data_IF_095231438425
#
_entry.id   IF_095231438425
#
_cell.length_a   1.000
_cell.length_b   1.000
_cell.length_c   1.000
_cell.angle_alpha   90.00
_cell.angle_beta   90.00
_cell.angle_gamma   90.00
#
_symmetry.space_group_name_H-M   'P 1'
#
loop_
_entity.id
_entity.type
_entity.pdbx_description
1 polymer ?
#
# COMPACT_ATOMS: atom_id res chain seq x y z
N UNK A 1 -25.19 4.49 1.33
CA UNK A 1 -24.84 4.01 2.45
C UNK A 1 -24.59 2.64 2.47
N UNK A 2 -23.33 1.66 2.63
CA UNK A 2 -22.79 0.22 2.71
C UNK A 2 -22.45 -0.51 3.86
N UNK A 3 -22.29 -1.47 3.85
CA UNK A 3 -21.42 -1.98 4.86
C UNK A 3 -19.99 -2.47 4.14
N UNK A 4 -18.93 -1.75 4.71
CA UNK A 4 -17.41 -2.26 4.32
C UNK A 4 -16.57 -2.88 5.54
N UNK A 5 -16.29 -4.25 4.66
CA UNK A 5 -15.47 -5.09 5.77
C UNK A 5 -14.47 -4.73 4.98
N UNK A 6 -13.34 -4.61 6.25
CA UNK A 6 -11.73 -4.40 5.92
C UNK A 6 -10.89 -5.53 6.40
N UNK A 7 -10.16 -6.19 5.50
CA UNK A 7 -9.54 -7.52 6.02
C UNK A 7 -8.46 -7.01 5.76
N UNK A 8 -7.50 -7.45 7.36
CA UNK A 8 -6.10 -7.03 7.58
C UNK A 8 -6.44 -4.99 8.35
N UNK A 9 -7.63 -4.89 8.55
CA UNK A 9 -7.45 -3.53 8.73
C UNK A 9 -6.81 -3.06 9.85
N UNK A 10 -5.85 -4.02 10.29
CA UNK A 10 -4.80 -3.74 11.46
C UNK A 10 -3.51 -3.50 11.05
N UNK A 11 -3.05 -3.92 9.90
CA UNK A 11 -1.91 -3.66 9.30
C UNK A 11 -1.60 -2.47 8.67
N UNK A 12 -0.61 -1.92 7.82
CA UNK A 12 0.05 -1.04 7.56
C UNK A 12 -0.99 -0.04 6.39
N UNK A 13 -1.52 0.28 5.80
CA UNK A 13 -2.32 0.40 4.84
C UNK A 13 -4.31 -0.11 5.37
N UNK A 14 -4.18 -1.01 5.22
CA UNK A 14 -5.45 -1.14 6.24
C UNK A 14 -6.06 -0.76 7.68
N UNK A 15 -4.87 0.22 8.36
CA UNK A 15 -5.15 0.48 9.25
C UNK A 15 -5.70 1.82 9.42
N UNK A 16 -4.75 2.81 7.88
CA UNK A 16 -4.95 4.12 7.48
C UNK A 16 -6.39 4.07 6.88
N UNK A 17 -6.93 2.83 6.10
CA UNK A 17 -8.30 2.83 5.32
C UNK A 17 -9.48 2.83 6.70
N UNK A 18 -8.85 1.37 7.80
CA UNK A 18 -10.28 1.59 8.55
C UNK A 18 -10.02 3.01 9.20
N UNK A 19 -9.18 3.95 9.93
CA UNK A 19 -9.13 5.27 10.51
C UNK A 19 -9.13 6.15 9.66
N UNK A 20 -9.65 5.86 8.22
CA UNK A 20 -10.01 7.41 7.27
C UNK A 20 -11.68 6.79 8.02
N UNK A 21 -12.30 5.51 7.66
CA UNK A 21 -13.37 5.09 7.38
C UNK A 21 -14.23 5.24 8.87
N UNK A 22 -13.65 5.42 9.47
CA UNK A 22 -13.99 6.15 10.98
C UNK A 22 -14.47 7.35 11.04
N UNK A 23 -14.06 8.08 10.10
CA UNK A 23 -14.60 9.40 10.08
C UNK A 23 -15.77 9.74 9.18
N UNK A 24 -15.54 8.74 8.29
CA UNK A 24 -16.75 8.54 7.20
C UNK A 24 -18.04 8.58 8.15
N UNK A 25 -19.20 9.00 8.13
CA UNK A 25 -20.50 8.64 8.40
C UNK A 25 -21.09 8.50 6.91
N UNK A 26 -21.12 8.18 6.10
CA UNK A 26 -21.87 7.92 4.99
C UNK A 26 -21.70 6.20 4.93
N UNK A 27 -20.52 4.99 5.71
CA UNK A 27 -20.29 3.85 5.09
C UNK A 27 -20.69 3.18 7.05
N UNK A 28 -21.24 2.18 7.16
CA UNK A 28 -20.89 0.95 8.39
C UNK A 28 -19.51 0.35 8.02
N UNK A 29 -18.11 0.37 9.02
CA UNK A 29 -17.19 -0.30 9.00
C UNK A 29 -17.35 -1.48 9.68
N UNK A 30 -17.27 -2.79 9.34
CA UNK A 30 -16.57 -4.21 10.16
C UNK A 30 -15.02 -4.41 9.83
N UNK A 31 -14.44 -5.05 10.87
CA UNK A 31 -12.98 -5.12 10.63
C UNK A 31 -12.91 -6.74 10.92
N UNK A 32 -12.73 -7.74 9.84
CA UNK A 32 -12.00 -8.67 9.55
C UNK A 32 -10.60 -9.23 10.17
N UNK A 33 -11.04 -10.28 11.37
CA UNK A 33 -9.75 -10.31 11.84
C UNK A 33 -9.58 -11.86 12.24
N UNK A 34 -8.56 -12.39 11.97
CA UNK A 34 -8.32 -13.74 12.77
C UNK A 34 -8.56 -14.32 14.31
N UNK A 35 -8.23 -13.27 14.64
CA UNK A 35 -8.32 -12.90 16.66
C UNK A 35 -8.39 -11.56 16.86
N UNK A 36 -10.15 -11.10 17.68
CA UNK A 36 -10.01 -10.26 18.08
C UNK A 36 -9.11 -9.52 19.28
N UNK A 37 -8.76 -8.04 18.88
CA UNK A 37 -7.60 -7.98 19.09
C UNK A 37 -8.11 -7.01 21.14
N UNK A 38 -7.35 -7.17 21.46
CA UNK A 38 -7.46 -7.11 23.41
C UNK A 38 -7.61 -5.75 23.70
N UNK A 39 -7.22 -4.71 22.90
CA UNK A 39 -7.43 -3.29 22.77
C UNK A 39 -8.22 -2.72 21.53
N UNK A 40 -9.19 -2.26 21.29
CA UNK A 40 -9.77 -1.66 20.30
C UNK A 40 -10.22 -0.62 20.70
N UNK A 41 -10.78 0.76 19.65
CA UNK A 41 -11.68 1.72 19.74
C UNK A 41 -13.18 1.59 20.19
N UNK A 42 -13.79 2.10 20.71
CA UNK A 42 -15.45 1.63 21.08
C UNK A 42 -16.07 1.42 19.51
N UNK A 43 -15.68 2.55 18.98
CA UNK A 43 -16.51 2.60 17.59
C UNK A 43 -16.01 1.16 16.37
N UNK A 44 -14.91 0.58 16.95
CA UNK A 44 -14.93 -0.66 16.38
C UNK A 44 -15.53 -1.81 16.54
N UNK A 45 -16.17 -2.54 15.48
CA UNK A 45 -16.93 -3.93 15.00
C UNK A 45 -16.12 -4.96 14.35
N UNK A 46 -15.55 -5.10 15.50
CA UNK A 46 -14.41 -6.59 15.23
C UNK A 46 -15.09 -7.80 14.78
N UNK A 47 -15.11 -8.45 13.60
CA UNK A 47 -15.64 -10.19 13.34
C UNK A 47 -14.51 -11.25 13.15
N UNK A 48 -14.51 -12.10 13.94
CA UNK A 48 -13.74 -13.27 13.52
C UNK A 48 -14.15 -13.92 12.39
N UNK A 49 -12.65 -14.47 11.55
CA UNK A 49 -12.69 -15.35 10.73
C UNK A 49 -11.91 -16.10 10.38
N UNK A 50 -12.00 -17.50 9.79
CA UNK A 50 -10.77 -18.14 9.33
C UNK A 50 -10.75 -18.19 7.88
N UNK A 51 -9.89 -17.12 7.18
CA UNK A 51 -9.33 -17.25 5.74
C UNK A 51 -8.82 -18.67 5.09
N UNK A 52 -8.88 -19.89 5.86
CA UNK A 52 -9.07 -21.35 5.20
C UNK A 52 -10.23 -21.89 4.83
N UNK A 53 -11.71 -21.36 5.82
CA UNK A 53 -12.65 -21.51 5.41
C UNK A 53 -13.75 -20.38 5.02
N UNK A 54 -13.73 -20.85 3.38
CA UNK A 54 -14.26 -19.48 2.69
C UNK A 54 -16.03 -20.03 3.40
N UNK A 55 -17.08 -21.02 3.48
CA UNK A 55 -18.21 -21.65 3.72
C UNK A 55 -18.75 -20.13 4.73
N UNK A 56 -17.87 -20.78 5.97
CA UNK A 56 -17.83 -19.98 6.75
C UNK A 56 -17.61 -18.18 6.78
N UNK A 57 -16.85 -18.11 6.10
CA UNK A 57 -16.43 -16.81 5.79
C UNK A 57 -17.75 -15.98 5.10
N UNK A 58 -18.45 -16.78 4.39
CA UNK A 58 -19.46 -16.39 3.27
C UNK A 58 -20.91 -16.37 4.05
N UNK A 59 -21.23 -17.36 5.08
CA UNK A 59 -22.24 -16.30 6.22
C UNK A 59 -22.02 -15.57 6.73
N UNK A 60 -20.66 -15.25 7.48
CA UNK A 60 -20.37 -14.39 8.45
C UNK A 60 -20.30 -12.77 7.65
N UNK A 61 -20.00 -12.61 6.24
CA UNK A 61 -20.24 -11.84 4.89
C UNK A 61 -22.02 -11.39 5.06
N UNK A 62 -22.91 -12.34 4.61
CA UNK A 62 -24.16 -12.34 4.57
C UNK A 62 -24.55 -12.15 6.19
N UNK A 63 -24.75 -12.71 6.90
CA UNK A 63 -24.90 -12.10 7.99
C UNK A 63 -24.90 -10.55 8.78
N UNK A 64 -23.68 -9.78 8.36
CA UNK A 64 -23.48 -8.59 8.07
C UNK A 64 -23.53 -7.94 8.00
N UNK A 65 -24.39 -8.58 6.20
CA UNK A 65 -24.70 -7.36 5.34
C UNK A 65 -23.48 -6.80 4.48
N UNK A 66 -22.20 -7.38 4.62
CA UNK A 66 -21.36 -6.74 3.93
C UNK A 66 -21.85 -6.40 2.59
N UNK A 67 -21.67 -5.63 2.24
CA UNK A 67 -21.94 -5.02 0.63
C UNK A 67 -20.19 -4.68 -0.20
N UNK A 68 -18.75 -4.29 0.17
CA UNK A 68 -18.01 -3.91 -0.06
C UNK A 68 -17.16 -5.02 0.66
N UNK A 69 -15.64 -5.34 0.73
CA UNK A 69 -14.85 -5.66 0.70
C UNK A 69 -13.68 -5.04 0.18
N UNK A 70 -12.55 -4.65 1.59
CA UNK A 70 -11.51 -3.61 1.22
C UNK A 70 -10.25 -4.84 2.08
N UNK A 71 -9.75 -5.37 1.34
CA UNK A 71 -8.70 -6.22 1.27
C UNK A 71 -6.90 -5.91 1.61
N UNK A 72 -7.17 -5.78 2.47
CA UNK A 72 -5.73 -5.19 3.01
C UNK A 72 -4.45 -6.33 3.89
N UNK A 73 -4.89 -7.57 3.59
CA UNK A 73 -3.78 -8.60 3.53
C UNK A 73 -2.27 -8.41 2.91
N UNK A 74 -1.76 -8.99 3.52
CA UNK A 74 -0.12 -9.12 3.68
C UNK A 74 0.17 -10.25 2.29
N UNK A 75 0.03 -10.32 1.08
CA UNK A 75 -0.24 -11.20 0.02
C UNK A 75 1.31 -11.16 -0.44
N UNK A 76 2.17 -11.84 -0.02
CA UNK A 76 3.36 -12.43 -0.32
C UNK A 76 3.42 -13.70 -0.69
N UNK A 77 2.78 -14.73 -0.74
CA UNK A 77 3.43 -16.36 -0.60
C UNK A 77 1.83 -17.14 -1.22
N UNK A 78 2.16 -18.40 -1.38
CA UNK A 78 1.31 -18.91 -1.25
C UNK A 78 0.23 -19.21 -0.40
N UNK A 79 0.05 -18.91 0.71
CA UNK A 79 -0.21 -19.46 2.01
C UNK A 79 -1.19 -17.63 2.10
N UNK A 80 -0.91 -16.94 2.48
CA UNK A 80 -1.61 -15.63 2.40
C UNK A 80 -2.31 -15.21 0.58
N UNK A 81 -1.72 -16.09 -0.13
CA UNK A 81 -2.62 -15.56 -1.44
C UNK A 81 -3.85 -16.41 -1.61
N UNK A 82 -3.46 -18.02 -0.91
CA UNK A 82 -5.03 -18.82 -0.72
C UNK A 82 -5.98 -18.14 0.05
N UNK A 83 -5.62 -17.63 1.14
CA UNK A 83 -6.13 -16.93 1.75
C UNK A 83 -7.23 -15.68 1.20
N UNK A 84 -6.86 -14.85 0.45
CA UNK A 84 -7.32 -13.62 0.09
C UNK A 84 -8.15 -14.33 -1.19
N UNK A 85 -7.80 -15.74 -2.28
CA UNK A 85 -8.36 -16.28 -3.14
C UNK A 85 -9.67 -17.14 -2.36
N UNK A 86 -9.61 -17.37 -1.16
CA UNK A 86 -10.61 -17.82 -0.04
C UNK A 86 -11.93 -16.91 0.41
N UNK A 87 -11.07 -15.29 1.02
CA UNK A 87 -12.01 -14.26 0.86
C UNK A 87 -13.09 -14.00 -0.33
N UNK A 88 -12.15 -14.44 -1.44
CA UNK A 88 -13.01 -13.61 -2.62
C UNK A 88 -14.41 -14.51 -3.14
N UNK A 89 -13.91 -16.12 -3.05
CA UNK A 89 -14.71 -17.14 -2.95
C UNK A 89 -16.09 -16.76 -2.14
N UNK A 90 -15.43 -16.52 -0.70
CA UNK A 90 -16.69 -16.31 0.05
C UNK A 90 -17.68 -15.03 0.09
N UNK A 91 -16.72 -14.03 -0.77
CA UNK A 91 -17.48 -12.68 -1.14
C UNK A 91 -18.21 -13.18 -2.47
N UNK A 92 -17.88 -14.00 -3.45
CA UNK A 92 -19.01 -14.12 -4.40
C UNK A 92 -20.41 -15.28 -3.68
N UNK A 93 -19.90 -16.14 -2.80
CA UNK A 93 -21.15 -17.03 -2.34
C UNK A 93 -21.78 -16.07 -1.39
N UNK A 94 -21.73 -14.56 -1.15
CA UNK A 94 -22.61 -13.98 -0.42
C UNK A 94 -23.65 -12.63 -0.96
N UNK A 95 -24.67 -13.25 -1.21
CA UNK A 95 -25.41 -12.60 -1.29
C UNK A 95 -25.70 -11.25 -1.35
N UNK A 96 -24.83 -10.45 -0.05
CA UNK A 96 -25.00 -9.08 -0.26
C UNK A 96 -23.92 -8.25 -0.59
N UNK A 97 -22.85 -8.93 -1.00
CA UNK A 97 -21.35 -8.86 -1.50
C UNK A 97 -20.92 -8.39 -2.95
N UNK A 98 -21.02 -7.36 -3.02
CA UNK A 98 -21.15 -6.93 -4.75
C UNK A 98 -19.70 -6.02 -5.04
N UNK A 99 -19.00 -5.63 -4.04
CA UNK A 99 -17.36 -5.09 -4.64
C UNK A 99 -16.61 -5.68 -3.77
N UNK A 100 -15.17 -5.69 -4.33
CA UNK A 100 -14.17 -6.42 -3.65
C UNK A 100 -12.68 -5.37 -4.30
N UNK A 101 -11.91 -4.95 -3.39
CA UNK A 101 -10.61 -4.29 -3.89
C UNK A 101 -9.80 -4.98 -3.14
N UNK A 102 -8.89 -5.68 -4.08
CA UNK A 102 -8.03 -6.85 -4.09
C UNK A 102 -6.76 -6.02 -3.18
N UNK A 103 -6.25 -7.41 -2.38
CA UNK A 103 -4.55 -6.40 -1.85
C UNK A 103 -3.60 -6.40 -2.64
N UNK A 104 -3.21 -5.64 -3.55
CA UNK A 104 -2.39 -5.19 -4.11
C UNK A 104 -1.61 -3.69 -4.41
N UNK A 105 -1.48 -2.85 -3.23
CA UNK A 105 -1.63 -1.67 -3.05
C UNK A 105 0.08 -1.58 -3.56
N UNK A 106 0.31 -0.49 -4.47
CA UNK A 106 1.76 -0.27 -5.04
C UNK A 106 2.03 -0.11 -6.63
N UNK A 107 2.00 -0.76 -6.84
CA UNK A 107 2.25 -1.07 -8.49
C UNK A 107 1.90 -2.52 -8.87
N UNK A 108 2.13 -2.72 -10.11
CA UNK A 108 2.12 -4.22 -10.98
C UNK A 108 3.53 -4.63 -10.96
N UNK A 109 3.32 -5.51 -10.08
CA UNK A 109 4.44 -6.77 -9.98
C UNK A 109 4.84 -7.59 -11.06
N UNK A 110 5.99 -7.56 -11.48
CA UNK A 110 5.91 -8.99 -12.47
C UNK A 110 6.03 -10.20 -11.88
N UNK A 111 5.23 -11.29 -12.95
CA UNK A 111 4.28 -12.41 -12.61
C UNK A 111 5.04 -13.57 -12.40
N UNK A 112 6.39 -13.26 -12.56
CA UNK A 112 7.59 -14.51 -12.31
C UNK A 112 8.13 -14.10 -11.46
N UNK A 113 8.35 -13.26 -10.12
CA UNK A 113 8.20 -13.14 -8.94
C UNK A 113 7.21 -13.94 -8.10
N UNK A 114 7.51 -14.31 -7.00
CA UNK A 114 7.18 -14.78 -5.86
C UNK A 114 5.45 -13.83 -5.58
N UNK A 115 5.60 -12.65 -5.49
CA UNK A 115 4.77 -11.60 -5.21
C UNK A 115 3.74 -11.62 -6.33
N UNK A 116 4.24 -11.00 -7.22
CA UNK A 116 3.42 -11.35 -8.62
C UNK A 116 2.44 -12.44 -8.55
N UNK A 117 3.13 -13.51 -8.80
CA UNK A 117 2.22 -14.98 -8.61
C UNK A 117 1.24 -14.77 -7.52
N UNK A 118 1.56 -14.45 -6.35
CA UNK A 118 0.78 -14.39 -5.02
C UNK A 118 -0.64 -13.56 -5.73
N UNK A 119 -0.37 -12.38 -5.74
CA UNK A 119 -1.47 -11.60 -5.94
C UNK A 119 -1.97 -11.85 -7.65
N UNK A 120 -1.15 -11.98 -8.31
CA UNK A 120 -2.19 -12.90 -9.82
C UNK A 120 -3.09 -14.00 -9.55
N UNK A 121 -2.81 -15.18 -8.51
CA UNK A 121 -3.76 -15.71 -8.61
C UNK A 121 -4.79 -15.08 -7.84
N UNK A 122 -5.01 -13.92 -6.78
CA UNK A 122 -6.10 -13.48 -6.29
C UNK A 122 -7.03 -12.48 -7.40
N UNK A 123 -6.23 -11.83 -8.33
CA UNK A 123 -6.69 -11.20 -9.54
C UNK A 123 -7.50 -12.41 -10.54
N UNK A 124 -6.60 -13.03 -10.45
CA UNK A 124 -7.93 -14.78 -11.96
C UNK A 124 -8.86 -14.96 -10.85
N UNK A 125 -8.63 -15.26 -9.93
CA UNK A 125 -9.91 -15.75 -9.05
C UNK A 125 -11.29 -14.99 -9.09
N UNK A 126 -10.60 -13.85 -8.96
CA UNK A 126 -11.88 -12.32 -8.68
C UNK A 126 -12.71 -12.43 -10.20
N UNK A 127 -11.70 -12.68 -11.56
CA UNK A 127 -12.15 -12.40 -12.59
C UNK A 127 -13.35 -14.31 -13.34
N UNK A 128 -13.14 -14.96 -11.88
CA UNK A 128 -14.13 -15.98 -12.13
C UNK A 128 -15.00 -16.13 -11.64
N UNK A 129 -15.75 -15.11 -11.01
CA UNK A 129 -16.60 -14.02 -10.14
C UNK A 129 -17.80 -13.17 -11.25
N UNK A 130 -18.93 -12.89 -10.31
CA UNK A 130 -20.01 -11.66 -10.55
C UNK A 130 -19.73 -10.72 -9.63
N UNK A 131 -18.40 -10.30 -8.84
CA UNK A 131 -17.89 -9.29 -8.37
C UNK A 131 -17.35 -8.12 -9.44
N UNK A 132 -18.23 -7.17 -8.86
CA UNK A 132 -17.66 -5.48 -9.18
C UNK A 132 -16.47 -5.54 -8.47
N UNK A 133 -15.07 -5.49 -9.04
CA UNK A 133 -13.51 -5.52 -8.37
C UNK A 133 -12.85 -4.52 -8.92
N UNK A 134 -11.65 -4.32 -8.02
CA UNK A 134 -10.48 -3.29 -8.34
C UNK A 134 -9.54 -3.87 -7.65
N UNK A 135 -8.17 -3.70 -8.35
CA UNK A 135 -6.85 -3.06 -7.84
C UNK A 135 -6.34 -2.32 -7.91
N UNK A 136 -5.76 -1.12 -6.78
CA UNK A 136 -5.39 0.06 -6.42
C UNK A 136 -3.99 0.29 -6.99
N UNK A 137 -3.64 0.55 -7.76
CA UNK A 137 -1.57 0.78 -8.11
C UNK A 137 -1.40 2.75 -7.68
N UNK A 138 -0.83 2.57 -6.69
CA UNK A 138 -0.76 4.01 -5.87
C UNK A 138 0.53 4.10 -5.56
N UNK A 139 1.59 4.01 -6.52
CA UNK A 139 3.13 3.93 -6.71
C UNK A 139 3.98 3.30 -4.92
N UNK A 140 4.85 4.14 -4.49
CA UNK A 140 5.88 3.75 -3.69
C UNK A 140 4.49 4.72 -2.24
N UNK A 141 4.83 4.17 -0.98
CA UNK A 141 4.51 4.38 0.16
C UNK A 141 5.43 5.88 0.49
N UNK A 142 4.69 7.26 0.79
CA UNK A 142 5.58 8.58 1.15
C UNK A 142 5.70 8.49 2.82
N UNK A 143 4.54 7.52 3.23
CA UNK A 143 5.14 7.10 4.42
C UNK A 143 6.22 7.09 5.77
N UNK A 144 7.32 6.15 4.43
CA UNK A 144 8.86 6.01 4.78
C UNK A 144 9.39 7.57 5.07
N UNK A 145 9.40 8.60 4.48
CA UNK A 145 10.13 9.92 4.49
C UNK A 145 9.75 10.92 5.70
N UNK A 146 8.72 10.52 6.56
CA UNK A 146 8.53 12.11 7.07
C UNK A 146 8.76 11.63 8.45
N UNK A 147 9.04 12.52 9.14
CA UNK A 147 9.46 12.03 10.66
C UNK A 147 8.57 11.88 11.71
N UNK A 148 9.66 10.15 12.12
CA UNK A 148 7.71 9.41 13.12
C UNK A 148 7.22 10.61 13.86
N UNK A 149 7.63 11.26 14.53
CA UNK A 149 6.94 12.38 15.56
C UNK A 149 5.79 12.96 14.92
N UNK A 150 6.11 12.94 13.92
CA UNK A 150 4.86 14.41 13.26
C UNK A 150 3.99 13.52 11.92
N UNK A 151 4.61 13.04 11.05
CA UNK A 151 4.07 12.24 10.31
C UNK A 151 3.24 10.84 10.56
N UNK A 152 1.87 11.06 10.74
CA UNK A 152 0.96 9.63 11.08
C UNK A 152 1.17 8.60 10.34
N UNK A 153 1.71 7.56 10.72
CA UNK A 153 1.77 6.68 10.07
C UNK A 153 1.62 4.63 11.02
N UNK A 154 0.96 4.24 9.84
CA UNK A 154 1.06 2.85 10.42
C UNK A 154 1.76 1.76 9.90
N UNK A 155 2.62 2.74 8.61
CA UNK A 155 3.85 1.54 8.24
C UNK A 155 5.04 1.32 8.70
N UNK A 156 5.91 -0.39 8.53
CA UNK A 156 6.36 -0.63 9.36
C UNK A 156 8.24 0.80 8.01
N UNK A 157 8.33 1.53 9.22
CA UNK A 157 9.53 2.40 7.93
C UNK A 157 10.33 1.31 7.89
N UNK A 158 10.77 1.57 6.67
CA UNK A 158 12.47 1.24 5.96
C UNK A 158 12.98 2.32 5.78
N UNK A 159 14.35 2.53 5.31
CA UNK A 159 15.09 3.57 4.51
C UNK A 159 15.57 2.76 2.88
N UNK A 160 14.68 3.43 2.22
CA UNK A 160 15.26 3.12 0.91
C UNK A 160 15.67 4.24 -0.37
N UNK A 161 16.42 4.34 -1.13
CA UNK A 161 17.28 5.29 -1.27
C UNK A 161 17.63 6.48 -0.85
N UNK A 162 17.09 7.16 0.41
CA UNK A 162 17.46 8.21 1.06
C UNK A 162 16.82 7.78 2.76
N UNK A 163 18.26 8.37 3.52
CA UNK A 163 17.77 7.84 4.70
C UNK A 163 18.21 9.27 5.38
N UNK A 164 17.18 10.15 5.38
CA UNK A 164 16.89 11.20 5.76
C UNK A 164 17.28 11.98 7.27
N UNK A 165 17.80 10.44 8.01
CA UNK A 165 18.08 10.53 9.55
C UNK A 165 19.58 11.06 9.30
N UNK A 166 19.83 10.11 8.73
CA UNK A 166 21.40 9.74 8.28
C UNK A 166 22.10 10.60 7.48
N UNK A 167 21.56 11.41 6.48
CA UNK A 167 22.12 12.45 5.68
C UNK A 167 22.71 11.01 4.55
N UNK A 168 22.22 10.38 4.49
CA UNK A 168 22.48 9.44 3.44
C UNK A 168 21.51 9.14 1.84
N UNK A 169 22.19 8.53 1.21
CA UNK A 169 21.27 8.49 -0.25
C UNK A 169 22.18 7.22 -0.98
N UNK A 170 21.27 5.72 -1.21
CA UNK A 170 21.66 4.97 -1.83
C UNK A 170 20.56 4.85 -3.13
N UNK A 171 20.75 5.71 -4.13
CA UNK A 171 19.67 6.16 -4.95
C UNK A 171 20.00 4.91 -6.40
N UNK A 172 18.86 4.08 -6.59
CA UNK A 172 19.15 3.06 -7.89
C UNK A 172 19.22 3.83 -9.12
N UNK A 173 19.42 3.09 -9.76
CA UNK A 173 20.21 3.78 -11.01
C UNK A 173 20.44 5.00 -11.70
N UNK A 174 20.00 5.59 -12.39
CA UNK A 174 20.45 7.67 -12.40
C UNK A 174 19.71 8.55 -11.20
N UNK A 175 18.57 7.85 -10.74
CA UNK A 175 18.11 8.63 -9.68
C UNK A 175 16.79 9.26 -10.66
N UNK A 176 16.71 9.34 -12.11
CA UNK A 176 16.08 10.33 -12.80
C UNK A 176 15.12 9.31 -13.46
N UNK A 177 14.80 8.21 -12.93
CA UNK A 177 13.47 7.28 -13.46
C UNK A 177 12.79 7.58 -12.67
N UNK A 178 11.42 7.88 -13.17
CA UNK A 178 9.85 8.40 -12.81
C UNK A 178 9.94 7.68 -11.84
N UNK A 179 9.34 8.20 -10.56
CA UNK A 179 8.99 7.78 -9.28
C UNK A 179 8.02 8.03 -8.77
N UNK A 180 6.23 7.51 -8.83
CA UNK A 180 5.21 8.02 -8.50
C UNK A 180 5.31 7.82 -6.68
N UNK A 181 4.66 8.50 -5.65
CA UNK A 181 4.43 8.91 -4.09
C UNK A 181 3.59 8.90 -3.92
N UNK A 182 2.93 8.30 -3.09
CA UNK A 182 1.96 8.68 -2.44
C UNK A 182 1.63 8.34 -0.77
N UNK A 183 0.92 8.86 -0.06
CA UNK A 183 0.94 8.76 1.54
C UNK A 183 -0.40 8.01 1.73
N UNK A 184 -0.37 6.68 2.54
CA UNK A 184 -1.19 5.59 2.62
C UNK A 184 -2.86 6.11 3.30
N UNK A 185 -2.69 7.28 4.04
CA UNK A 185 -4.27 7.94 4.24
C UNK A 185 -4.85 8.75 3.04
N UNK A 186 -4.26 9.33 2.08
CA UNK A 186 -4.10 9.88 0.33
C UNK A 186 -4.89 8.43 -0.25
N UNK A 187 -4.45 7.26 0.08
CA UNK A 187 -4.69 6.29 -0.37
C UNK A 187 -5.90 6.12 -0.12
N UNK A 188 -5.84 6.16 1.20
CA UNK A 188 -7.35 5.56 2.45
C UNK A 188 -8.73 6.70 1.66
N UNK A 189 -8.28 8.12 1.76
CA UNK A 189 -9.25 8.83 0.88
C UNK A 189 -10.01 8.87 -0.57
N UNK A 190 -8.98 7.86 -1.08
CA UNK A 190 -9.45 7.70 -2.33
C UNK A 190 -10.04 6.73 -2.74
N UNK A 191 -10.03 5.45 -1.94
CA UNK A 191 -10.59 3.97 -1.81
C UNK A 191 -11.80 4.24 -1.35
N UNK A 192 -11.96 5.09 0.04
CA UNK A 192 -13.47 5.24 0.50
C UNK A 192 -14.35 6.27 -0.40
N UNK A 193 -13.83 7.47 -0.95
CA UNK A 193 -14.70 8.08 -2.46
C UNK A 193 -15.35 6.91 -2.86
N UNK A 194 -14.28 5.93 -3.50
CA UNK A 194 -14.52 5.05 -4.77
C UNK A 194 -15.75 3.89 -4.41
N UNK A 195 -15.91 3.90 -3.04
CA UNK A 195 -17.08 3.45 -2.51
C UNK A 195 -18.74 4.07 -3.05
N UNK A 196 -19.00 5.33 -3.50
CA UNK A 196 -19.94 5.39 -3.87
C UNK A 196 -19.81 5.94 -5.33
N UNK A 197 -19.08 5.45 -6.11
CA UNK A 197 -18.80 5.43 -7.71
C UNK A 197 -19.91 4.54 -7.79
N UNK A 198 -20.86 4.78 -9.34
CA UNK A 198 -21.40 4.05 -10.05
C UNK A 198 -21.11 2.70 -10.10
N UNK A 199 -19.98 2.51 -10.51
CA UNK A 199 -19.31 1.48 -11.58
C UNK A 199 -18.14 1.71 -10.88
N UNK A 200 -17.33 0.70 -11.01
CA UNK A 200 -15.69 0.17 -11.00
C UNK A 200 -14.92 -0.27 -12.04
N UNK A 201 -13.74 0.15 -12.20
CA UNK A 201 -12.67 -0.15 -12.93
C UNK A 201 -12.48 -1.16 -12.46
N UNK A 202 -11.25 -2.45 -13.08
CA UNK A 202 -10.56 -3.61 -12.50
C UNK A 202 -9.16 -2.76 -12.38
N UNK A 203 -8.73 -1.83 -12.52
CA UNK A 203 -7.79 -1.06 -12.25
C UNK A 203 -7.89 0.35 -11.71
N UNK A 204 -7.82 0.75 -11.12
CA UNK A 204 -7.46 2.33 -10.73
C UNK A 204 -6.06 2.95 -9.91
N UNK A 205 -5.35 3.78 -10.46
CA UNK A 205 -5.08 4.62 -10.29
C UNK A 205 -4.80 5.76 -9.32
N UNK A 206 -4.10 5.94 -8.11
CA UNK A 206 -4.48 6.99 -7.42
C UNK A 206 -3.01 7.41 -7.04
N UNK A 207 -2.59 9.41 -7.13
CA UNK A 207 -1.15 9.29 -6.63
C UNK A 207 -1.08 10.99 -6.13
N UNK A 208 -0.01 10.98 -5.70
CA UNK A 208 0.49 12.10 -4.74
C UNK A 208 0.70 12.86 -5.69
N UNK A 209 2.37 12.62 -5.98
CA UNK A 209 3.35 13.08 -6.77
C UNK A 209 4.19 12.17 -7.58
N UNK A 210 4.34 13.11 -8.55
CA UNK A 210 5.26 12.33 -9.86
C UNK A 210 6.79 12.83 -9.78
N UNK A 211 7.56 12.54 -9.53
CA UNK A 211 9.01 13.22 -9.15
C UNK A 211 10.12 12.35 -9.26
N UNK A 212 11.28 12.35 -9.39
CA UNK A 212 12.31 11.62 -9.43
C UNK A 212 13.29 11.09 -8.01
N UNK A 213 14.22 10.26 -7.94
CA UNK A 213 14.64 10.23 -6.47
C UNK A 213 16.03 11.21 -6.70
N UNK A 214 16.50 11.92 -7.59
CA UNK A 214 17.57 12.95 -7.31
C UNK A 214 16.89 14.60 -6.97
N UNK A 215 15.29 14.50 -7.71
CA UNK A 215 14.64 15.66 -7.41
C UNK A 215 14.13 15.67 -5.94
N UNK A 216 14.01 14.57 -5.87
CA UNK A 216 13.27 13.71 -4.11
C UNK A 216 14.41 14.53 -2.94
N UNK A 217 15.45 13.86 -3.27
CA UNK A 217 16.84 14.34 -2.63
C UNK A 217 17.41 15.18 -2.47
N UNK A 218 16.84 16.59 -3.85
CA UNK A 218 17.08 17.73 -3.64
C UNK A 218 16.32 18.75 -2.76
N UNK A 219 15.32 18.30 -2.75
CA UNK A 219 14.25 18.63 -2.06
C UNK A 219 14.44 18.62 -0.51
N UNK A 220 15.11 17.43 -0.13
CA UNK A 220 15.57 16.78 1.13
C UNK A 220 16.41 17.48 1.56
N UNK A 221 17.84 18.17 0.76
CA UNK A 221 18.64 18.59 0.88
C UNK A 221 18.31 19.98 1.32
N UNK A 222 17.81 20.91 0.41
CA UNK A 222 17.02 21.88 0.97
C UNK A 222 16.53 21.94 2.08
N UNK A 223 15.71 21.51 2.55
CA UNK A 223 14.81 21.70 4.24
C UNK A 223 15.38 21.15 5.08
N UNK A 224 16.51 20.50 4.95
CA UNK A 224 17.09 19.68 6.16
C UNK A 224 18.65 21.02 6.01
N UNK A 225 18.98 21.71 5.17
CA UNK A 225 19.80 22.52 5.13
C UNK A 225 21.06 21.86 5.32
N UNK A 226 21.48 20.56 4.77
CA UNK A 226 22.70 19.21 4.49
C UNK A 226 22.85 18.66 3.70
N UNK A 227 23.60 18.74 3.10
CA UNK A 227 24.35 17.89 1.91
C UNK A 227 24.20 16.16 2.60
N UNK A 228 24.03 15.36 1.38
CA UNK A 228 23.69 14.23 1.88
C UNK A 228 25.22 13.64 1.27
N UNK A 229 25.31 12.17 1.78
CA UNK A 229 26.64 11.09 1.24
C UNK A 229 25.89 10.20 0.36
N UNK A 230 25.84 10.38 -0.90
CA UNK A 230 25.33 10.09 -2.32
C UNK A 230 26.03 9.42 -2.86
N UNK A 231 25.70 7.51 -3.23
CA UNK A 231 26.10 6.74 -3.58
C UNK A 231 24.99 6.69 -4.87
N UNK A 232 25.29 5.78 -6.05
CA UNK A 232 23.72 5.14 -7.31
C UNK A 232 24.40 4.11 -7.06
N UNK A 233 23.41 2.82 -7.18
CA UNK A 233 23.33 1.39 -7.33
C UNK A 233 23.19 1.13 -8.68
N UNK A 234 24.00 1.09 -9.52
CA UNK A 234 23.78 0.63 -11.10
C UNK A 234 23.14 -0.79 -11.47
N UNK A 235 22.80 -0.75 -12.04
CA UNK A 235 21.76 -2.37 -12.78
C UNK A 235 22.44 -3.63 -11.95
N UNK A 236 23.87 -3.64 -12.31
CA UNK A 236 24.62 -4.73 -12.38
C UNK A 236 24.69 -5.12 -10.68
N UNK A 237 24.63 -4.21 -9.79
CA UNK A 237 24.68 -4.64 -8.20
C UNK A 237 23.33 -4.64 -8.00
N UNK A 238 22.22 -4.23 -8.17
CA UNK A 238 20.79 -4.60 -8.00
C UNK A 238 20.46 -5.68 -8.71
N UNK A 239 21.01 -6.25 -9.50
CA UNK A 239 20.23 -7.62 -10.31
C UNK A 239 21.13 -8.77 -9.52
N UNK A 240 22.57 -8.02 -8.73
CA UNK A 240 22.90 -9.25 -7.67
C UNK A 240 22.62 -9.15 -6.35
N UNK A 241 21.37 -8.42 -5.85
CA UNK A 241 20.88 -8.07 -4.87
C UNK A 241 21.17 -7.32 -4.00
N UNK A 242 22.20 -6.54 -4.15
CA UNK A 242 23.27 -5.64 -3.42
C UNK A 242 22.84 -4.17 -3.83
N UNK A 243 22.44 -3.54 -2.24
CA UNK A 243 22.02 -1.98 -2.41
C UNK A 243 23.22 -1.05 -1.72
N UNK A 244 23.42 -0.13 -1.88
CA UNK A 244 24.16 1.11 -0.99
C UNK A 244 23.39 0.76 0.59
N UNK A 245 24.38 0.17 1.88
CA UNK A 245 23.95 0.30 3.13
C UNK A 245 23.59 1.52 3.86
N UNK A 246 21.77 1.43 4.18
CA UNK A 246 22.00 2.81 4.94
C UNK A 246 21.62 2.58 6.37
N UNK A 247 22.54 3.90 7.46
CA UNK A 247 22.09 3.01 8.55
C UNK A 247 20.98 2.87 9.12
N UNK A 248 19.93 3.49 9.17
CA UNK A 248 18.65 3.52 9.27
C UNK A 248 18.12 1.93 9.30
N UNK A 249 18.68 1.05 8.42
CA UNK A 249 17.77 -0.49 7.96
C UNK A 249 18.74 -1.20 8.98
N UNK A 250 20.11 -0.82 9.72
CA UNK A 250 20.95 -1.40 11.07
C UNK A 250 19.80 -1.79 12.37
N UNK A 251 19.92 -3.65 12.29
CA UNK A 251 19.01 -3.90 13.33
C UNK A 251 17.90 -3.70 13.44
N UNK A 252 17.07 -3.65 12.33
CA UNK A 252 15.71 -4.39 11.98
C UNK A 252 15.30 -5.65 11.94
N UNK A 253 14.20 -5.47 12.97
CA UNK A 253 13.97 -7.03 13.55
C UNK A 253 13.56 -8.10 12.57
N UNK A 254 12.62 -7.44 12.03
CA UNK A 254 11.80 -8.46 10.89
C UNK A 254 11.96 -8.95 9.69
N UNK A 255 13.29 -8.45 9.60
CA UNK A 255 14.17 -9.20 8.49
C UNK A 255 15.76 -9.33 8.18
N UNK A 256 16.38 -10.14 7.96
CA UNK A 256 17.67 -10.54 7.77
C UNK A 256 18.43 -9.74 6.65
N UNK A 257 19.55 -9.26 6.97
CA UNK A 257 20.16 -8.25 6.18
C UNK A 257 19.90 -7.74 4.86
N UNK A 258 20.24 -9.43 4.39
CA UNK A 258 20.87 -9.95 2.83
C UNK A 258 19.21 -10.34 2.12
N UNK A 259 18.18 -10.10 2.97
CA UNK A 259 16.39 -10.31 2.37
C UNK A 259 15.77 -9.09 1.99
N UNK A 260 16.04 -8.13 3.13
CA UNK A 260 16.22 -6.28 3.11
C UNK A 260 16.82 -6.26 1.93
N UNK A 261 17.69 -6.48 1.99
CA UNK A 261 18.69 -5.72 0.59
C UNK A 261 18.47 -6.33 -0.80
N UNK A 262 17.94 -7.80 -0.82
CA UNK A 262 17.33 -8.51 -2.06
C UNK A 262 15.82 -7.51 -2.30
N UNK A 263 15.12 -6.77 -1.23
CA UNK A 263 13.96 -6.32 -1.55
C UNK A 263 14.23 -5.17 -2.03
N UNK A 264 15.00 -4.68 -1.64
CA UNK A 264 15.51 -2.87 -1.80
C UNK A 264 16.09 -2.96 -3.59
N UNK A 265 16.53 -4.23 -3.65
CA UNK A 265 17.34 -4.47 -4.82
C UNK A 265 15.97 -4.41 -6.37
N UNK A 266 15.15 -5.41 -5.83
CA UNK A 266 13.92 -5.62 -6.48
C UNK A 266 13.31 -4.21 -6.83
N UNK A 267 13.08 -3.29 -5.98
CA UNK A 267 12.44 -1.92 -5.63
C UNK A 267 13.14 -0.84 -7.00
N UNK A 268 14.39 -1.20 -6.79
CA UNK A 268 15.73 -0.48 -7.63
C UNK A 268 15.19 -1.41 -8.75
N UNK A 269 15.23 -2.45 -9.34
CA UNK A 269 15.07 -2.94 -10.39
C UNK A 269 13.69 -2.32 -11.23
N UNK A 270 12.10 -2.31 -10.44
CA UNK A 270 11.22 -1.80 -10.66
C UNK A 270 11.49 -0.39 -10.84
N UNK A 271 11.94 0.76 -10.54
CA UNK A 271 12.42 1.70 -10.60
C UNK A 271 12.97 1.97 -12.29
N UNK A 272 13.85 1.26 -12.82
CA UNK A 272 14.41 1.21 -13.77
C UNK A 272 13.91 0.53 -15.49
N UNK A 273 12.72 -0.48 -14.59
CA UNK A 273 12.01 -0.89 -16.09
C UNK A 273 10.89 0.15 -15.87
N UNK A 274 10.34 0.99 -15.12
CA UNK A 274 9.67 2.17 -14.93
C UNK A 274 7.96 2.07 -14.34
N UNK A 275 8.67 1.06 -13.46
CA UNK A 275 6.95 0.61 -12.89
C UNK A 275 6.38 1.04 -11.96
N UNK A 276 6.96 2.37 -11.62
CA UNK A 276 6.97 3.29 -11.04
C UNK A 276 6.42 4.91 -11.28
N UNK A 277 6.60 4.38 -12.85
CA UNK A 277 5.88 5.51 -13.74
C UNK A 277 4.59 5.67 -14.22
N UNK A 278 3.60 5.85 -13.33
CA UNK A 278 2.39 5.75 -13.24
C UNK A 278 1.57 6.68 -14.26
N UNK A 279 0.53 5.97 -14.84
CA UNK A 279 -0.30 6.79 -16.00
C UNK A 279 -1.39 7.98 -15.29
N UNK A 280 -0.81 9.37 -14.55
CA UNK A 280 -1.50 9.95 -13.79
C UNK A 280 -2.13 10.92 -14.44
N UNK A 281 -2.12 10.97 -15.92
CA UNK A 281 -3.44 11.43 -16.39
C UNK A 281 -4.48 10.58 -16.75
N UNK A 282 -4.55 8.99 -15.93
CA UNK A 282 -5.68 8.41 -16.24
C UNK A 282 -5.72 8.59 -14.12
N UNK A 283 -5.05 8.99 -13.53
CA UNK A 283 -5.67 8.55 -12.19
C UNK A 283 -6.91 9.22 -11.62
N UNK A 284 -7.62 8.80 -11.01
CA UNK A 284 -8.49 9.23 -10.32
C UNK A 284 -9.06 10.57 -9.26
N UNK A 285 -7.77 10.88 -9.42
CA UNK A 285 -7.33 12.10 -8.64
C UNK A 285 -8.45 13.48 -9.31
N UNK A 286 -8.72 12.95 -10.90
CA UNK A 286 -9.52 14.19 -11.62
C UNK A 286 -10.95 14.05 -11.21
N UNK A 287 -11.39 12.36 -11.16
CA UNK A 287 -13.00 12.74 -10.49
C UNK A 287 -13.35 12.92 -9.07
N UNK A 288 -11.83 13.12 -8.25
CA UNK A 288 -12.11 13.02 -7.02
C UNK A 288 -11.21 14.94 -6.29
N UNK A 289 -11.32 16.15 -7.13
CA UNK A 289 -10.49 17.33 -6.93
C UNK A 289 -10.60 17.45 -5.86
N UNK A 290 -11.70 17.47 -4.67
CA UNK A 290 -11.46 17.61 -3.93
C UNK A 290 -10.40 17.09 -2.35
N UNK A 291 -10.20 15.59 -2.85
CA UNK A 291 -9.12 15.24 -2.09
C UNK A 291 -7.37 15.46 -2.40
N UNK A 292 -6.93 16.58 -2.16
CA UNK A 292 -5.53 16.87 -2.39
C UNK A 292 -4.90 16.14 -1.45
N UNK A 293 -3.32 15.36 -2.24
CA UNK A 293 -2.74 14.70 -1.54
C UNK A 293 -1.16 15.54 -1.05
N UNK A 294 -0.83 14.89 -0.38
CA UNK A 294 0.52 15.12 0.41
C UNK A 294 1.54 15.00 -1.01
N UNK A 295 2.01 15.90 -1.09
CA UNK A 295 3.31 15.71 -1.98
C UNK A 295 4.49 15.42 -1.40
N UNK A 296 5.25 15.37 -1.80
CA UNK A 296 6.97 14.96 -1.09
C UNK A 296 7.54 16.10 -0.33
N UNK A 297 7.54 17.33 -1.15
CA UNK A 297 7.86 18.75 -0.24
C UNK A 297 6.76 18.30 1.19
N UNK A 298 5.76 18.92 1.25
CA UNK A 298 4.81 18.71 2.16
C UNK A 298 5.31 17.71 3.35
N UNK A 299 5.72 16.53 2.89
CA UNK A 299 6.18 15.77 3.87
C UNK A 299 7.60 15.93 4.18
N UNK A 300 8.20 16.03 3.91
CA UNK A 300 9.84 16.93 3.82
C UNK A 300 10.07 17.74 4.80
N UNK A 301 9.08 19.11 4.51
CA UNK A 301 8.93 20.29 5.40
C UNK A 301 9.05 20.02 6.84
N UNK A 302 8.11 18.80 6.97
CA UNK A 302 8.12 18.28 8.72
C UNK A 302 9.52 18.04 9.47
N UNK A 303 10.12 17.77 8.42
CA UNK A 303 12.29 17.98 8.83
C UNK A 303 12.67 19.19 9.53
N UNK A 304 11.80 20.35 8.73
CA UNK A 304 12.97 21.60 8.79
C UNK A 304 13.69 22.36 10.10
N UNK A 305 12.67 21.72 11.04
CA UNK A 305 13.21 21.72 12.76
C UNK A 305 13.60 20.77 13.42
N UNK A 306 13.77 19.24 13.06
CA UNK A 306 14.13 18.30 13.64
C UNK A 306 15.60 18.08 13.66
#
# INVERSE_FOLDING_TARGET
MVVVAVAGGTGGIGSAIVDTLRQSPQHKMIILTRKIPATSQSSDTFVSVDYSDADSMAKVLHENKVHTIISALRVFDPASSEAESNLVKAAAQADSTKRFVASAWGIAYAETTSVGKARGRTLATLRTTDLEWTRFDNGFFLDYYGPPSLLKSYMNRVAWAIDIVNKKAGIPGTGNEPMTFTYTFDVAKFVIATLDLPKWDELMYCHGEKTTWNEFLKQAEEVTGSKFDVSYDPPEKLQKGEVTSLPSNEGTPDFPRQVLEGLMSFWGLYALEGKYDMPTDKAINKVFPDIQPLKVKDVLEMWRDQ
#
